data_IF_327505724242
#
_entry.id   IF_327505724242
#
_cell.length_a   1.000
_cell.length_b   1.000
_cell.length_c   1.000
_cell.angle_alpha   90.00
_cell.angle_beta   90.00
_cell.angle_gamma   90.00
#
_symmetry.space_group_name_H-M   'P 1'
#
loop_
_entity.id
_entity.type
_entity.pdbx_description
1 polymer ?
#
# COMPACT_ATOMS: atom_id res chain seq x y z
N UNK A 1 -14.72 31.76 -25.93
CA UNK A 1 -14.36 32.69 -24.38
C UNK A 1 -14.31 32.25 -23.47
N UNK A 2 -16.05 31.72 -22.98
CA UNK A 2 -16.56 31.80 -21.45
C UNK A 2 -15.64 30.62 -20.89
N UNK A 3 -15.27 29.20 -21.84
CA UNK A 3 -14.72 28.20 -20.70
C UNK A 3 -13.18 28.53 -20.34
N UNK A 4 -12.24 29.56 -20.87
CA UNK A 4 -10.97 30.03 -20.16
C UNK A 4 -11.07 31.10 -19.20
N UNK A 5 -12.10 31.26 -18.65
CA UNK A 5 -12.41 31.93 -17.22
C UNK A 5 -12.62 31.18 -16.01
N UNK A 6 -13.46 29.77 -16.41
CA UNK A 6 -13.71 29.34 -15.18
C UNK A 6 -12.37 28.35 -14.96
N UNK A 7 -11.71 28.13 -15.65
CA UNK A 7 -10.53 27.49 -15.25
C UNK A 7 -9.54 28.46 -14.42
N UNK A 8 -9.14 29.71 -15.10
CA UNK A 8 -8.56 30.75 -14.27
C UNK A 8 -9.18 31.20 -13.10
N UNK A 9 -10.72 30.95 -12.89
CA UNK A 9 -11.32 31.17 -11.34
C UNK A 9 -10.94 30.29 -10.49
N UNK A 10 -10.59 29.22 -10.85
CA UNK A 10 -10.18 28.24 -9.91
C UNK A 10 -8.80 27.97 -9.73
N UNK A 11 -8.16 28.16 -10.67
CA UNK A 11 -6.30 28.60 -10.50
C UNK A 11 -5.97 29.78 -9.50
N UNK A 12 -7.21 30.82 -9.39
CA UNK A 12 -6.66 31.95 -8.74
C UNK A 12 -7.01 31.68 -7.08
N UNK A 13 -7.64 29.99 -6.88
CA UNK A 13 -7.96 30.46 -5.06
C UNK A 13 -6.88 29.73 -4.07
N UNK A 14 -6.88 30.32 -3.55
CA UNK A 14 -5.13 30.05 -2.83
C UNK A 14 -5.22 28.71 -2.44
N UNK A 15 -6.27 28.45 -1.93
CA UNK A 15 -6.58 26.60 -0.70
C UNK A 15 -6.34 26.20 -2.28
N UNK A 16 -6.91 26.02 -3.36
CA UNK A 16 -6.58 25.15 -4.84
C UNK A 16 -5.00 24.94 -5.28
N UNK A 17 -4.75 26.17 -5.34
CA UNK A 17 -2.84 25.87 -5.31
C UNK A 17 -2.18 25.56 -4.06
N UNK A 18 -2.93 25.62 -3.11
CA UNK A 18 -1.69 25.24 -2.01
C UNK A 18 -2.26 23.34 -1.93
N UNK A 19 -3.31 23.03 -2.49
CA UNK A 19 -3.58 21.84 -2.25
C UNK A 19 -2.89 20.76 -3.92
N UNK A 20 -2.92 21.66 -5.04
CA UNK A 20 -2.49 21.32 -5.79
C UNK A 20 -0.95 20.97 -5.48
N UNK A 21 -0.12 22.00 -5.23
CA UNK A 21 1.00 21.96 -4.33
C UNK A 21 1.62 21.34 -3.68
N UNK A 22 0.56 20.99 -2.45
CA UNK A 22 0.84 19.99 -1.44
C UNK A 22 0.68 18.21 -1.76
N UNK A 23 0.00 18.10 -3.14
CA UNK A 23 -0.21 16.72 -4.16
C UNK A 23 0.92 16.54 -4.41
N UNK A 24 1.18 17.73 -5.74
CA UNK A 24 2.56 17.43 -6.31
C UNK A 24 3.96 17.38 -5.58
N UNK A 25 3.66 17.96 -4.08
CA UNK A 25 5.38 17.25 -3.50
C UNK A 25 5.68 15.85 -2.89
N UNK A 26 3.81 15.33 -2.38
CA UNK A 26 3.70 13.98 -1.88
C UNK A 26 3.85 13.30 -3.28
N UNK A 27 3.63 13.54 -4.44
CA UNK A 27 3.38 12.34 -5.58
C UNK A 27 5.02 12.80 -5.56
N UNK A 28 5.71 13.35 -5.80
CA UNK A 28 7.33 13.73 -6.09
C UNK A 28 7.72 13.08 -5.08
N UNK A 29 7.76 13.03 -4.05
CA UNK A 29 8.32 12.76 -2.47
C UNK A 29 8.02 11.10 -2.57
N UNK A 30 6.54 10.66 -3.30
CA UNK A 30 6.45 9.21 -3.16
C UNK A 30 7.56 8.48 -4.32
N UNK A 31 7.42 9.53 -5.27
CA UNK A 31 7.91 8.80 -6.50
C UNK A 31 9.70 8.31 -6.45
N UNK A 32 9.82 8.85 -5.76
CA UNK A 32 11.62 9.26 -5.25
C UNK A 32 11.84 8.17 -4.16
N UNK A 33 11.35 8.13 -3.02
CA UNK A 33 10.98 6.86 -2.33
C UNK A 33 11.16 5.86 -2.47
N UNK A 34 9.71 5.59 -3.29
CA UNK A 34 9.72 3.85 -4.38
C UNK A 34 10.49 4.07 -5.12
N UNK A 35 11.49 4.76 -5.83
CA UNK A 35 12.35 4.46 -6.89
C UNK A 35 13.39 3.88 -5.56
N UNK A 36 13.83 4.90 -4.85
CA UNK A 36 14.98 4.22 -4.21
C UNK A 36 14.66 2.37 -3.39
N UNK A 37 13.62 2.16 -3.18
CA UNK A 37 13.56 0.84 -2.83
C UNK A 37 13.53 -0.05 -3.59
N UNK A 38 12.91 0.17 -5.05
CA UNK A 38 13.09 -0.24 -6.22
C UNK A 38 14.36 -0.85 -6.68
N UNK A 39 15.22 0.41 -6.72
CA UNK A 39 16.66 0.25 -7.01
C UNK A 39 17.53 -0.99 -5.92
N UNK A 40 17.09 -0.17 -4.32
CA UNK A 40 17.30 -1.62 -3.39
C UNK A 40 16.83 -2.80 -3.81
N UNK A 41 15.85 -3.20 -4.05
CA UNK A 41 15.20 -4.69 -4.60
C UNK A 41 15.93 -5.34 -5.31
N UNK A 42 16.52 -4.42 -6.32
CA UNK A 42 17.02 -5.01 -7.69
C UNK A 42 18.90 -5.28 -7.06
N UNK A 43 19.42 -4.66 -6.54
CA UNK A 43 20.42 -4.68 -5.80
C UNK A 43 20.72 -5.75 -4.71
N UNK A 44 19.56 -6.02 -4.22
CA UNK A 44 19.26 -7.24 -3.00
C UNK A 44 18.81 -8.68 -3.95
N UNK A 45 18.17 -8.60 -5.41
CA UNK A 45 18.05 -9.72 -6.11
C UNK A 45 19.66 -10.06 -6.40
N UNK A 46 20.62 -9.05 -7.28
CA UNK A 46 21.83 -9.30 -7.66
C UNK A 46 22.75 -9.87 -6.44
N UNK A 47 22.95 -9.28 -5.27
CA UNK A 47 23.41 -9.65 -4.25
C UNK A 47 23.29 -11.20 -3.57
N UNK A 48 21.97 -11.02 -2.90
CA UNK A 48 20.95 -12.41 -2.76
C UNK A 48 21.29 -13.21 -4.22
N UNK A 49 21.34 -14.87 -3.69
CA UNK A 49 20.89 -16.02 -3.93
C UNK A 49 19.72 -15.72 -4.48
N UNK A 50 19.23 -16.63 -5.20
CA UNK A 50 17.85 -16.18 -5.86
C UNK A 50 16.77 -17.04 -4.68
N UNK A 51 17.00 -17.76 -3.90
CA UNK A 51 16.30 -18.80 -3.50
C UNK A 51 16.40 -17.66 -1.91
N UNK A 52 17.53 -17.23 -1.66
CA UNK A 52 17.44 -16.41 -0.45
C UNK A 52 17.03 -15.05 -0.68
N UNK A 53 17.15 -14.61 -2.07
CA UNK A 53 15.80 -13.06 -2.14
C UNK A 53 14.24 -13.37 -2.32
N UNK A 54 14.15 -14.35 -2.52
CA UNK A 54 12.41 -15.39 -2.34
C UNK A 54 12.35 -15.59 -0.91
N UNK A 55 13.05 -15.85 0.16
CA UNK A 55 13.30 -15.88 1.63
C UNK A 55 13.12 -14.34 2.02
N UNK A 56 13.87 -13.27 1.47
CA UNK A 56 13.35 -12.51 2.12
C UNK A 56 12.03 -11.76 1.61
N UNK A 57 11.91 -11.86 0.47
CA UNK A 57 10.60 -11.32 -0.07
C UNK A 57 9.33 -11.95 0.46
N UNK A 58 9.50 -13.29 1.11
CA UNK A 58 8.22 -14.22 2.17
C UNK A 58 8.46 -13.78 3.36
N UNK A 59 9.57 -13.27 4.37
CA UNK A 59 9.82 -12.73 5.23
C UNK A 59 9.29 -11.30 4.95
N UNK A 60 9.29 -10.08 3.99
CA UNK A 60 8.64 -8.91 3.47
C UNK A 60 7.37 -8.84 4.20
N UNK A 61 6.96 -10.25 2.95
CA UNK A 61 5.38 -9.87 3.01
C UNK A 61 4.65 -10.42 4.13
N UNK A 62 4.79 -11.30 5.45
CA UNK A 62 4.59 -11.75 6.20
C UNK A 62 4.73 -10.66 7.19
N UNK A 63 5.76 -9.58 7.36
CA UNK A 63 5.91 -8.76 7.84
C UNK A 63 4.48 -7.54 7.43
N UNK A 64 4.62 -7.13 6.39
CA UNK A 64 3.57 -5.81 5.56
C UNK A 64 1.92 -6.44 6.43
N UNK A 65 2.03 -8.18 6.35
CA UNK A 65 0.66 -8.58 6.90
C UNK A 65 0.15 -8.41 8.07
N UNK A 66 1.46 -8.32 9.34
CA UNK A 66 1.33 -8.35 10.22
C UNK A 66 0.97 -6.97 10.34
N UNK A 67 1.93 -6.09 9.94
CA UNK A 67 1.97 -4.43 10.14
C UNK A 67 0.21 -3.94 10.16
N UNK A 68 -0.64 -4.17 9.04
CA UNK A 68 -2.13 -4.03 9.40
C UNK A 68 -2.29 -4.01 10.37
N UNK A 69 -1.83 -5.45 11.74
CA UNK A 69 -2.70 -5.74 13.36
C UNK A 69 -1.89 -4.30 13.86
N UNK A 70 -0.70 -4.41 13.64
CA UNK A 70 -0.01 -3.49 14.43
C UNK A 70 -0.16 -1.64 14.38
N UNK A 71 -0.55 -1.55 13.37
CA UNK A 71 -0.79 -0.71 12.81
C UNK A 71 -2.56 -0.04 12.81
N UNK A 72 -3.50 -0.85 13.00
CA UNK A 72 -5.02 -0.87 12.83
C UNK A 72 -5.09 0.39 12.75
N UNK A 73 -5.19 0.83 11.21
CA UNK A 73 -5.72 2.29 10.62
C UNK A 73 -5.83 3.01 10.98
N UNK A 74 -4.54 3.23 12.68
CA UNK A 74 -4.73 4.63 13.13
C UNK A 74 -3.75 6.06 12.53
N UNK A 75 -3.31 5.57 11.45
CA UNK A 75 -2.58 6.89 10.24
C UNK A 75 -3.26 7.15 10.22
N UNK A 76 -4.33 6.66 9.81
CA UNK A 76 -5.59 7.48 8.89
C UNK A 76 -6.59 7.72 9.66
N UNK A 77 -6.65 7.17 10.61
CA UNK A 77 -7.76 7.95 11.72
C UNK A 77 -7.05 9.40 12.38
N UNK A 78 -5.77 9.14 12.35
CA UNK A 78 -4.76 10.88 12.57
C UNK A 78 -4.84 11.69 11.33
N UNK A 79 -4.88 11.27 10.35
CA UNK A 79 -5.34 12.19 9.55
C UNK A 79 -6.44 12.86 9.20
N UNK A 80 -7.48 11.78 8.98
CA UNK A 80 -8.53 12.62 9.62
C UNK A 80 -9.29 13.16 10.78
N UNK A 81 -8.85 13.07 11.51
CA UNK A 81 -9.11 14.06 12.67
C UNK A 81 -8.36 15.01 12.91
N UNK A 82 -7.41 14.67 13.18
CA UNK A 82 -6.10 15.85 12.57
C UNK A 82 -6.51 17.05 11.31
N UNK A 83 -7.29 16.87 10.72
CA UNK A 83 -7.50 17.84 9.12
C UNK A 83 -8.68 18.11 9.70
N UNK A 84 -9.41 17.64 10.45
CA UNK A 84 -10.93 18.25 10.71
C UNK A 84 -10.80 19.23 11.59
N UNK A 85 -10.00 18.79 12.91
CA UNK A 85 -9.75 20.07 14.00
C UNK A 85 -8.93 21.34 13.84
N UNK A 86 -7.76 20.62 12.74
CA UNK A 86 -7.11 21.53 12.99
C UNK A 86 -7.31 23.13 12.73
N UNK A 87 -7.23 23.99 13.11
CA UNK A 87 -7.20 25.46 13.18
C UNK A 87 -8.87 25.76 13.56
N UNK A 88 -9.52 25.10 14.62
CA UNK A 88 -10.84 25.04 14.96
C UNK A 88 -10.69 24.81 16.58
N UNK A 89 -10.60 23.59 16.66
CA UNK A 89 -9.75 22.66 18.36
C UNK A 89 -8.60 22.34 17.98
N UNK A 90 -7.92 23.06 18.42
CA UNK A 90 -6.29 22.39 18.93
C UNK A 90 -5.97 21.56 19.61
N UNK A 91 -6.63 21.91 21.19
CA UNK A 91 -7.24 20.52 22.15
C UNK A 91 -7.39 19.54 21.84
N UNK A 92 -8.54 19.26 20.81
CA UNK A 92 -8.94 18.19 20.49
C UNK A 92 -8.14 17.41 19.50
N UNK A 93 -7.28 18.08 18.79
CA UNK A 93 -6.00 17.58 17.90
C UNK A 93 -4.94 17.20 18.86
N UNK A 94 -4.37 17.80 19.53
CA UNK A 94 -3.73 17.15 20.87
C UNK A 94 -4.45 15.84 21.57
N UNK A 95 -5.44 15.83 21.83
CA UNK A 95 -6.09 14.98 22.65
C UNK A 95 -6.05 13.71 21.41
N UNK A 96 -6.30 13.82 20.00
CA UNK A 96 -6.26 12.45 18.70
C UNK A 96 -5.19 11.96 18.65
N UNK A 97 -3.68 13.27 18.72
CA UNK A 97 -2.42 12.81 18.51
C UNK A 97 -1.96 11.60 19.67
N UNK A 98 -2.19 12.24 20.86
CA UNK A 98 -1.82 11.11 21.90
C UNK A 98 -2.65 10.17 22.10
N UNK A 99 -3.74 9.85 21.99
CA UNK A 99 -4.95 9.08 21.55
C UNK A 99 -4.18 7.74 20.88
N UNK A 100 -3.91 8.01 18.98
CA UNK A 100 -3.60 7.58 18.11
C UNK A 100 -1.92 6.97 18.44
N UNK A 101 -1.28 7.68 19.00
CA UNK A 101 0.07 7.17 19.51
C UNK A 101 0.38 6.02 20.46
N UNK A 102 -0.76 6.28 21.84
CA UNK A 102 -0.42 5.03 22.90
C UNK A 102 -1.78 4.16 22.26
N UNK A 103 -2.32 3.93 21.32
CA UNK A 103 -3.19 2.93 20.57
C UNK A 103 -1.92 1.72 19.43
N UNK A 104 -1.39 2.76 18.89
CA UNK A 104 -0.22 2.36 17.76
C UNK A 104 0.70 1.61 19.13
N UNK A 105 1.06 2.12 19.93
CA UNK A 105 2.10 1.35 21.05
C UNK A 105 1.51 0.39 21.96
N UNK A 106 0.15 0.18 21.66
CA UNK A 106 -0.36 -0.78 22.24
C UNK A 106 -0.65 -2.01 21.42
N UNK A 107 -1.17 -1.56 20.17
CA UNK A 107 -1.55 -2.88 19.40
C UNK A 107 -0.16 -3.31 18.25
N UNK A 108 1.02 -2.41 18.50
CA UNK A 108 2.04 -2.76 17.74
C UNK A 108 3.04 -3.30 18.90
N UNK A 109 3.06 -3.25 19.94
CA UNK A 109 3.47 -4.11 21.23
C UNK A 109 3.04 -5.55 21.29
N UNK A 110 1.33 -5.68 21.24
CA UNK A 110 0.91 -6.91 21.67
C UNK A 110 0.71 -7.67 20.23
N UNK A 111 1.07 -7.32 19.15
CA UNK A 111 1.36 -7.53 18.00
C UNK A 111 2.66 -8.22 17.79
N UNK A 112 3.81 -7.48 17.83
CA UNK A 112 4.96 -7.97 18.36
C UNK A 112 5.66 -8.69 19.14
N UNK A 113 5.18 -9.16 20.47
CA UNK A 113 5.18 -10.17 21.25
C UNK A 113 4.56 -11.36 21.05
N UNK A 114 3.40 -11.11 20.05
CA UNK A 114 2.44 -12.00 19.47
C UNK A 114 3.47 -12.79 18.25
N UNK A 115 4.31 -12.00 17.59
CA UNK A 115 4.60 -12.22 16.24
C UNK A 115 6.19 -13.06 16.75
N UNK A 116 7.08 -12.48 17.84
CA UNK A 116 7.97 -12.83 18.27
C UNK A 116 7.52 -14.60 18.96
N UNK A 117 6.55 -14.65 19.51
CA UNK A 117 6.38 -15.91 20.28
C UNK A 117 5.75 -17.08 19.27
N UNK A 118 5.10 -16.50 17.93
CA UNK A 118 4.69 -17.42 16.88
C UNK A 118 6.06 -17.41 15.69
N UNK A 119 7.03 -16.79 15.84
CA UNK A 119 7.56 -16.70 15.01
C UNK A 119 8.52 -17.98 14.43
N UNK A 120 8.85 -19.07 15.55
CA UNK A 120 9.28 -20.31 15.16
C UNK A 120 8.10 -21.19 14.90
N UNK A 121 6.86 -21.03 14.70
CA UNK A 121 5.66 -21.73 14.17
C UNK A 121 5.60 -21.29 12.83
N UNK A 122 5.74 -19.67 12.40
CA UNK A 122 5.80 -19.20 11.27
C UNK A 122 6.74 -19.53 10.67
N UNK A 123 7.97 -20.09 10.96
CA UNK A 123 8.73 -20.19 9.96
C UNK A 123 8.83 -21.95 9.57
N UNK A 124 8.62 -22.65 10.89
CA UNK A 124 8.76 -23.82 10.64
C UNK A 124 7.64 -24.50 10.01
N UNK A 125 6.73 -24.30 9.97
CA UNK A 125 5.14 -24.53 10.12
C UNK A 125 4.60 -24.24 8.95
N UNK A 126 4.33 -22.54 8.67
CA UNK A 126 3.74 -21.87 8.09
C UNK A 126 4.69 -21.90 6.26
N UNK A 127 5.85 -21.67 6.48
CA UNK A 127 6.65 -21.48 5.56
C UNK A 127 7.75 -22.50 5.33
N UNK A 128 7.80 -23.46 6.10
CA UNK A 128 8.60 -24.88 5.55
C UNK A 128 10.24 -24.25 5.66
N UNK A 129 10.71 -23.34 6.43
CA UNK A 129 11.97 -22.55 6.44
C UNK A 129 12.60 -22.23 7.73
N UNK A 130 12.71 -23.16 8.74
CA UNK A 130 13.00 -22.93 10.18
C UNK A 130 14.52 -22.20 10.46
N UNK A 131 15.29 -22.19 9.61
CA UNK A 131 16.36 -21.18 8.86
C UNK A 131 15.95 -19.73 9.65
N UNK A 132 14.88 -19.12 9.15
CA UNK A 132 15.02 -17.88 8.41
C UNK A 132 13.86 -17.26 10.11
N UNK A 133 14.15 -18.26 10.80
CA UNK A 133 13.62 -17.69 12.34
C UNK A 133 14.07 -16.45 12.93
N UNK A 134 15.40 -16.25 13.08
CA UNK A 134 15.86 -15.11 13.62
C UNK A 134 15.75 -13.70 12.61
N UNK A 135 16.00 -14.01 10.96
CA UNK A 135 15.43 -13.09 10.60
C UNK A 135 14.04 -12.30 10.56
N UNK A 136 13.13 -12.93 11.26
CA UNK A 136 11.57 -12.88 11.02
C UNK A 136 11.55 -12.55 12.42
N UNK A 137 12.05 -12.94 13.51
CA UNK A 137 12.54 -12.19 15.05
C UNK A 137 12.71 -10.98 15.02
N UNK A 138 14.11 -10.30 14.30
CA UNK A 138 14.43 -9.37 13.64
C UNK A 138 13.35 -8.41 12.64
N UNK A 139 12.88 -9.03 11.73
CA UNK A 139 11.91 -8.40 10.86
C UNK A 139 10.55 -7.99 11.82
N UNK A 140 10.17 -8.38 13.11
CA UNK A 140 8.87 -8.09 13.75
C UNK A 140 9.17 -6.66 14.84
N UNK A 141 10.52 -6.15 14.99
CA UNK A 141 10.59 -4.76 15.39
C UNK A 141 10.50 -3.85 14.66
N UNK A 142 10.15 -4.01 12.89
CA UNK A 142 9.29 -3.25 11.84
C UNK A 142 7.84 -2.93 12.36
N UNK A 143 7.55 -3.91 12.87
CA UNK A 143 5.75 -3.59 13.40
C UNK A 143 5.81 -2.27 14.07
N UNK A 144 6.72 -2.45 15.09
CA UNK A 144 6.54 -1.05 16.08
C UNK A 144 6.91 -0.09 15.35
N UNK A 145 7.69 -0.39 14.41
CA UNK A 145 8.23 1.45 14.29
C UNK A 145 7.34 1.73 12.96
N UNK A 146 7.16 0.81 11.94
CA UNK A 146 5.70 0.99 11.06
C UNK A 146 4.52 1.62 11.84
N UNK A 147 4.06 0.80 12.74
CA UNK A 147 2.93 1.39 13.03
C UNK A 147 2.81 3.02 13.77
N UNK A 148 4.35 2.96 14.80
CA UNK A 148 4.64 4.71 14.67
C UNK A 148 4.74 5.52 14.06
N UNK A 149 5.37 5.18 12.72
CA UNK A 149 5.49 6.26 11.56
C UNK A 149 4.22 6.50 10.63
N UNK A 150 3.12 5.21 10.90
CA UNK A 150 2.01 5.58 10.46
C UNK A 150 1.31 6.75 11.09
N UNK A 151 1.29 7.03 12.41
CA UNK A 151 0.82 7.89 13.09
C UNK A 151 1.46 9.30 12.82
N UNK A 152 2.59 9.41 12.90
CA UNK A 152 3.14 10.83 12.84
C UNK A 152 2.96 11.25 11.50
N UNK A 153 3.26 10.36 10.25
CA UNK A 153 3.02 10.58 8.75
C UNK A 153 1.44 10.93 8.82
N UNK A 154 0.47 9.91 9.21
CA UNK A 154 -0.56 10.52 9.23
C UNK A 154 -1.20 11.89 9.94
N UNK A 155 -0.79 12.15 11.30
CA UNK A 155 -0.56 13.88 11.61
C UNK A 155 0.49 14.65 11.13
N UNK A 156 1.56 14.65 9.86
CA UNK A 156 1.88 15.95 8.78
C UNK A 156 0.44 15.63 7.55
N UNK A 157 0.26 14.73 7.50
CA UNK A 157 -0.78 14.68 6.31
C UNK A 157 -2.20 15.56 6.66
N UNK A 158 -2.63 15.27 8.16
CA UNK A 158 -3.87 15.76 8.65
C UNK A 158 -3.39 17.39 8.93
N UNK A 159 -2.50 17.63 9.01
CA UNK A 159 -1.75 19.36 9.11
C UNK A 159 -1.71 19.66 8.08
N UNK A 160 -1.59 18.96 6.99
CA UNK A 160 -1.26 19.33 5.54
C UNK A 160 0.38 20.08 4.86
N UNK A 161 0.92 19.26 5.78
CA UNK A 161 2.15 19.54 5.64
C UNK A 161 3.35 18.21 5.02
N UNK A 162 2.63 18.36 3.43
CA UNK A 162 3.33 17.23 2.44
C UNK A 162 4.45 17.52 2.40
N UNK A 163 5.18 18.89 2.09
CA UNK A 163 6.26 19.00 1.85
C UNK A 163 7.25 18.23 2.85
N UNK A 164 6.74 18.33 4.31
CA UNK A 164 7.56 17.72 4.91
C UNK A 164 7.43 16.53 4.96
N UNK A 165 6.59 15.66 4.90
CA UNK A 165 6.62 14.30 4.79
C UNK A 165 7.29 14.01 3.34
N UNK A 166 7.28 14.73 2.20
CA UNK A 166 7.90 14.32 0.98
C UNK A 166 9.72 14.60 1.07
N UNK A 167 10.07 15.80 1.79
CA UNK A 167 11.61 15.76 2.63
C UNK A 167 11.95 14.63 3.14
N UNK A 168 10.97 14.25 4.63
CA UNK A 168 11.54 13.25 5.01
C UNK A 168 11.42 11.54 4.18
N UNK A 169 10.56 11.41 3.41
CA UNK A 169 10.82 10.22 2.97
C UNK A 169 12.02 10.42 1.60
N UNK A 170 12.07 11.26 1.21
CA UNK A 170 13.72 12.04 -0.03
C UNK A 170 15.03 11.71 1.15
N UNK A 171 15.10 12.16 2.21
CA UNK A 171 16.27 12.16 3.22
C UNK A 171 16.27 10.51 3.59
N UNK A 172 15.24 9.81 4.26
CA UNK A 172 15.17 8.82 4.56
C UNK A 172 15.79 7.41 3.20
N UNK A 173 15.42 7.77 2.41
CA UNK A 173 15.84 6.96 1.60
C UNK A 173 17.01 7.08 1.16
N UNK A 174 17.51 8.34 0.97
CA UNK A 174 18.73 8.61 0.59
C UNK A 174 19.96 8.91 1.46
N UNK A 175 19.84 8.93 2.30
CA UNK A 175 20.54 8.53 3.72
C UNK A 175 21.00 6.98 3.92
N UNK A 176 19.74 6.25 3.74
CA UNK A 176 20.00 4.55 4.16
C UNK A 176 20.54 4.23 3.14
N UNK A 177 20.41 4.33 1.69
CA UNK A 177 20.20 3.64 1.14
C UNK A 177 22.02 2.46 0.88
N UNK A 178 22.92 3.30 1.00
CA UNK A 178 24.19 2.85 1.26
C UNK A 178 24.23 2.28 2.00
N UNK A 179 23.41 2.64 3.26
CA UNK A 179 23.71 1.65 4.58
C UNK A 179 23.12 0.30 4.48
N UNK A 180 22.10 0.39 3.39
CA UNK A 180 21.36 -0.77 3.08
C UNK A 180 22.28 -1.84 2.36
N UNK A 181 22.95 -1.49 1.30
CA UNK A 181 23.59 -1.77 0.29
C UNK A 181 24.91 -2.84 1.23
N UNK A 182 25.58 -1.67 1.93
CA UNK A 182 26.39 -2.15 2.65
C UNK A 182 25.78 -3.27 3.52
N UNK A 183 25.05 -3.42 4.56
CA UNK A 183 24.87 -4.26 5.06
C UNK A 183 24.16 -5.69 4.31
N UNK A 184 23.67 -5.44 3.75
CA UNK A 184 23.48 -6.46 2.33
C UNK A 184 24.64 -7.36 1.98
N UNK A 185 25.46 -6.68 1.48
CA UNK A 185 26.92 -7.32 1.07
C UNK A 185 27.26 -7.94 2.30
N UNK A 186 27.63 -7.14 3.27
CA UNK A 186 28.29 -7.68 4.19
C UNK A 186 27.44 -9.15 5.48
N UNK A 187 26.12 -9.47 5.78
CA UNK A 187 24.96 -10.06 6.07
C UNK A 187 24.45 -10.42 5.50
N UNK A 188 24.41 -10.51 4.01
CA UNK A 188 23.50 -11.22 3.32
C UNK A 188 21.86 -10.79 3.80
N UNK A 189 20.91 -12.04 3.97
CA UNK A 189 19.47 -12.02 4.20
C UNK A 189 19.35 -10.76 5.56
N UNK A 190 20.08 -11.41 6.80
CA UNK A 190 20.23 -10.64 8.00
C UNK A 190 20.23 -9.22 7.42
N UNK A 191 21.45 -8.74 6.94
CA UNK A 191 21.52 -7.44 6.13
C UNK A 191 20.58 -6.76 5.53
N UNK A 192 19.98 -6.84 4.95
CA UNK A 192 18.49 -6.97 4.25
C UNK A 192 17.81 -6.28 5.01
N UNK A 193 17.24 -7.50 6.02
CA UNK A 193 16.39 -6.85 7.19
C UNK A 193 16.78 -5.41 7.80
N UNK A 194 17.91 -5.95 8.45
CA UNK A 194 18.63 -4.76 9.40
C UNK A 194 18.23 -3.25 8.27
N UNK A 195 18.74 -3.71 7.37
CA UNK A 195 18.43 -2.19 6.01
C UNK A 195 17.90 -1.75 6.26
N UNK A 196 16.12 -2.41 6.14
CA UNK A 196 14.95 -2.00 5.86
C UNK A 196 14.77 -1.44 7.43
N UNK A 197 15.66 -2.23 8.44
CA UNK A 197 14.66 -1.87 10.06
C UNK A 197 15.10 -0.43 10.60
N UNK A 198 16.85 -0.04 9.99
CA UNK A 198 17.22 1.57 9.76
C UNK A 198 16.30 2.39 9.14
N UNK A 199 16.26 2.37 7.60
CA UNK A 199 15.54 2.75 7.03
C UNK A 199 14.06 3.35 8.04
N UNK A 200 12.94 2.49 8.22
CA UNK A 200 11.71 2.88 8.88
C UNK A 200 12.40 3.73 10.09
N UNK A 201 13.23 3.69 11.18
CA UNK A 201 13.76 3.72 11.95
C UNK A 201 13.87 5.48 11.61
N UNK A 202 14.93 5.39 10.73
CA UNK A 202 15.38 7.26 10.33
C UNK A 202 14.46 7.49 9.97
N UNK A 203 13.25 7.05 9.16
CA UNK A 203 11.96 7.99 8.76
C UNK A 203 10.96 8.40 9.67
N UNK A 204 10.89 7.19 10.53
CA UNK A 204 10.16 7.36 12.38
C UNK A 204 10.69 8.98 12.87
N UNK A 205 11.57 9.05 13.04
CA UNK A 205 12.68 10.08 13.86
C UNK A 205 12.51 11.06 12.78
N UNK A 206 12.74 11.25 11.93
CA UNK A 206 12.30 12.25 10.46
C UNK A 206 10.80 12.78 11.22
N UNK A 207 10.10 11.72 10.59
CA UNK A 207 8.50 12.13 10.49
C UNK A 207 8.32 12.84 12.64
N UNK A 208 8.93 12.25 13.40
CA UNK A 208 8.75 12.78 14.93
C UNK A 208 9.11 14.21 14.68
N UNK A 209 10.67 14.74 14.76
CA UNK A 209 11.19 15.84 14.34
C UNK A 209 10.07 16.75 13.71
N UNK A 210 9.79 16.42 12.82
CA UNK A 210 8.62 17.29 11.97
C UNK A 210 7.51 17.34 12.70
N UNK A 211 6.59 16.25 13.18
CA UNK A 211 5.91 16.50 13.68
C UNK A 211 5.50 17.56 14.90
N UNK A 212 6.86 17.12 15.91
CA UNK A 212 6.59 18.32 17.18
C UNK A 212 7.40 19.90 16.71
N UNK A 213 7.78 19.98 15.39
CA UNK A 213 8.47 21.43 15.22
C UNK A 213 7.04 21.79 14.56
N UNK A 214 6.22 20.76 13.79
CA UNK A 214 5.21 21.74 13.49
C UNK A 214 3.53 21.74 14.32
N UNK A 215 3.83 21.71 15.48
CA UNK A 215 2.83 21.08 16.75
C UNK A 215 2.99 21.82 17.92
N UNK A 216 4.62 22.23 18.14
CA UNK A 216 5.36 23.03 18.84
C UNK A 216 4.16 24.59 19.49
N UNK A 217 3.73 24.83 19.06
CA UNK A 217 2.73 26.16 19.85
C UNK A 217 1.32 25.28 20.39
N UNK A 218 1.09 23.98 19.95
CA UNK A 218 -0.32 23.86 20.63
C UNK A 218 -0.26 22.78 21.25
N UNK A 219 0.82 21.83 21.13
CA UNK A 219 1.67 20.68 22.64
C UNK A 219 1.74 21.07 23.55
N UNK A 220 0.99 22.12 24.64
CA UNK A 220 1.05 22.23 25.50
C UNK A 220 1.50 21.28 27.19
N UNK A 221 0.14 20.62 27.14
CA UNK A 221 0.22 19.90 27.88
C UNK A 221 0.59 18.02 27.92
N UNK A 222 0.81 17.83 29.34
CA UNK A 222 1.10 15.89 29.09
C UNK A 222 -0.84 15.67 29.15
N UNK A 223 -1.32 15.24 28.77
CA UNK A 223 -2.49 14.31 28.97
C UNK A 223 -2.30 13.33 29.47
N UNK A 224 -3.28 13.40 30.64
CA UNK A 224 -3.43 12.11 31.98
C UNK A 224 -4.60 10.82 30.54
N UNK A 225 -4.17 10.00 30.86
CA UNK A 225 -5.36 8.97 29.92
C UNK A 225 -5.98 8.44 30.30
N UNK A 226 -6.83 9.59 31.31
CA UNK A 226 -7.90 9.85 32.04
C UNK A 226 -9.11 10.61 31.00
N UNK A 227 -8.08 11.50 30.58
CA UNK A 227 -8.95 12.51 29.43
C UNK A 227 -9.07 12.46 28.31
N UNK A 228 -8.87 10.99 27.75
CA UNK A 228 -8.86 10.58 26.71
C UNK A 228 -10.25 9.62 26.42
N UNK A 229 -10.61 9.48 27.08
CA UNK A 229 -11.69 8.85 27.51
C UNK A 229 -13.12 9.12 26.42
N UNK A 230 -13.43 10.65 26.54
CA UNK A 230 -14.57 10.95 25.55
C UNK A 230 -13.82 10.23 23.53
N UNK A 231 -12.65 10.30 23.74
CA UNK A 231 -12.38 10.46 22.17
C UNK A 231 -12.03 8.96 21.58
N UNK A 232 -12.12 8.00 22.87
CA UNK A 232 -12.18 6.68 22.22
C UNK A 232 -13.48 6.19 21.81
N UNK A 233 -14.83 6.68 21.22
CA UNK A 233 -15.48 6.75 20.22
C UNK A 233 -15.05 6.79 18.76
N UNK A 234 -13.81 7.27 18.58
CA UNK A 234 -13.41 7.45 17.34
C UNK A 234 -12.52 6.39 16.93
N UNK A 235 -11.90 5.16 17.69
CA UNK A 235 -11.05 4.15 17.41
C UNK A 235 -12.45 3.08 17.31
N UNK A 236 -13.44 2.55 17.68
CA UNK A 236 -15.03 2.26 17.75
C UNK A 236 -15.26 2.82 16.80
N UNK A 237 -15.61 3.51 15.75
CA UNK A 237 -16.55 4.31 15.12
C UNK A 237 -15.96 4.38 13.69
N UNK A 238 -14.55 4.56 14.18
CA UNK A 238 -13.87 4.89 12.68
C UNK A 238 -12.26 3.99 12.41
N UNK A 239 -11.63 3.83 13.46
CA UNK A 239 -10.50 3.30 13.58
C UNK A 239 -10.75 1.69 12.61
N UNK A 240 -11.73 0.72 13.94
CA UNK A 240 -12.09 -0.57 14.17
C UNK A 240 -12.92 -0.56 12.52
N UNK A 241 -13.63 0.12 11.76
CA UNK A 241 -14.28 0.04 10.09
C UNK A 241 -13.20 -0.43 9.53
N UNK A 242 -12.36 1.29 9.43
CA UNK A 242 -10.99 0.95 8.71
C UNK A 242 -9.78 -0.07 8.39
N UNK A 243 -9.64 -0.61 9.79
CA UNK A 243 -9.31 -1.78 9.97
C UNK A 243 -9.47 -3.17 9.24
N UNK A 244 -10.59 -3.14 9.17
CA UNK A 244 -11.37 -4.11 9.16
C UNK A 244 -12.04 -4.33 7.38
N UNK A 245 -11.59 -3.03 6.42
CA UNK A 245 -11.61 -3.09 5.28
C UNK A 245 -10.14 -3.81 4.59
N UNK A 246 -9.06 -2.97 5.30
CA UNK A 246 -7.64 -3.10 4.98
C UNK A 246 -7.09 -4.94 5.30
N UNK A 247 -7.93 -5.49 6.30
CA UNK A 247 -7.28 -7.18 6.63
C UNK A 247 -7.94 -7.69 5.15
N UNK A 248 -8.57 -7.47 4.13
CA UNK A 248 -9.11 -8.70 3.04
C UNK A 248 -7.70 -8.25 1.99
N UNK A 249 -7.34 -7.64 1.68
CA UNK A 249 -6.63 -7.47 0.61
C UNK A 249 -5.04 -8.09 1.28
N UNK A 250 -4.36 -7.60 1.96
CA UNK A 250 -3.18 -8.30 2.31
C UNK A 250 -2.87 -9.40 3.00
N UNK A 251 -3.83 -9.87 3.81
CA UNK A 251 -3.79 -11.45 3.89
C UNK A 251 -4.20 -12.40 3.19
N UNK A 252 -4.61 -11.66 2.11
CA UNK A 252 -5.13 -13.14 0.94
C UNK A 252 -3.72 -13.28 0.40
N UNK A 253 -3.06 -11.76 -0.10
CA UNK A 253 -2.35 -12.09 -1.19
C UNK A 253 -1.30 -12.88 -0.15
N UNK A 254 -0.83 -12.68 1.34
CA UNK A 254 0.33 -13.65 1.73
C UNK A 254 -0.17 -15.14 1.51
N UNK A 255 -1.56 -15.44 1.56
CA UNK A 255 -1.77 -16.85 1.47
C UNK A 255 -1.28 -16.83 0.07
N UNK A 256 -1.22 -16.70 -1.17
CA UNK A 256 -1.00 -16.68 -2.48
C UNK A 256 0.66 -16.95 -1.88
N UNK A 257 1.28 -16.37 -1.62
CA UNK A 257 2.85 -16.40 -1.33
C UNK A 257 3.33 -17.93 -0.38
N UNK A 258 2.25 -18.20 0.93
CA UNK A 258 2.37 -19.21 0.94
C UNK A 258 2.55 -20.46 0.47
N UNK A 259 1.34 -20.37 -0.28
CA UNK A 259 1.20 -21.77 -1.56
C UNK A 259 2.21 -21.75 -2.14
N UNK A 260 2.67 -20.63 -2.59
CA UNK A 260 4.06 -20.50 -3.84
C UNK A 260 5.26 -20.96 -3.27
N UNK A 261 5.50 -20.93 -2.16
CA UNK A 261 6.95 -20.98 -0.98
C UNK A 261 6.75 -22.48 -0.50
N UNK A 262 5.77 -23.22 -0.71
CA UNK A 262 5.46 -24.55 0.22
C UNK A 262 5.25 -25.35 -1.13
N UNK A 263 5.42 -25.14 -2.92
CA UNK A 263 5.65 -25.60 -3.63
C UNK A 263 6.67 -26.16 -4.27
N UNK A 264 7.15 -26.78 -5.06
CA UNK A 264 8.06 -27.40 -5.62
C UNK A 264 9.05 -25.73 -6.13
N UNK A 265 10.47 -25.75 -6.09
CA UNK A 265 11.52 -24.81 -6.07
C UNK A 265 10.78 -23.26 -5.61
N UNK A 266 9.97 -23.34 -4.17
CA UNK A 266 8.73 -22.37 -4.52
C UNK A 266 9.62 -21.28 -3.96
N UNK A 267 10.56 -21.01 -2.87
CA UNK A 267 11.55 -19.98 -2.72
C UNK A 267 11.92 -19.22 -4.25
N UNK A 268 12.72 -20.18 -5.39
CA UNK A 268 13.40 -19.38 -6.40
C UNK A 268 11.72 -19.08 -6.78
N UNK A 269 10.77 -19.55 -7.08
CA UNK A 269 9.90 -19.22 -7.26
C UNK A 269 8.89 -17.84 -7.19
N UNK A 270 8.88 -17.83 -5.66
CA UNK A 270 8.44 -16.80 -4.89
C UNK A 270 9.39 -15.54 -5.44
N UNK A 271 10.59 -15.53 -5.79
CA UNK A 271 11.97 -14.58 -6.08
C UNK A 271 11.42 -13.63 -7.00
N UNK A 272 11.07 -14.98 -8.45
CA UNK A 272 10.86 -14.44 -9.44
C UNK A 272 9.41 -13.51 -9.45
N UNK A 273 8.61 -13.94 -8.49
CA UNK A 273 7.31 -13.88 -8.65
C UNK A 273 6.97 -12.07 -7.68
N UNK A 274 8.08 -12.10 -7.26
CA UNK A 274 8.56 -10.62 -6.22
C UNK A 274 9.11 -9.82 -6.95
N UNK A 275 10.13 -10.12 -7.96
CA UNK A 275 10.79 -9.29 -9.29
C UNK A 275 9.59 -8.66 -10.13
N UNK A 276 8.82 -9.37 -10.41
CA UNK A 276 7.83 -9.26 -11.86
C UNK A 276 6.79 -8.19 -10.66
N UNK A 277 6.23 -8.64 -9.28
CA UNK A 277 5.46 -8.06 -8.10
C UNK A 277 5.82 -6.60 -8.41
N UNK A 278 7.35 -6.13 -8.19
CA UNK A 278 7.61 -4.91 -8.01
C UNK A 278 7.56 -4.03 -9.39
N UNK A 279 7.73 -4.75 -10.30
CA UNK A 279 7.39 -4.01 -11.71
C UNK A 279 5.70 -3.87 -11.70
N UNK A 280 5.28 -4.14 -11.43
CA UNK A 280 3.63 -4.04 -11.17
C UNK A 280 2.86 -3.06 -10.15
N UNK A 281 3.50 -3.10 -9.22
CA UNK A 281 3.40 -1.73 -8.16
C UNK A 281 3.99 -0.61 -8.96
N UNK A 282 5.07 -0.20 -9.48
CA UNK A 282 5.36 0.68 -10.40
C UNK A 282 4.16 1.09 -11.53
N UNK A 283 3.89 0.09 -11.88
CA UNK A 283 2.36 0.65 -13.49
C UNK A 283 1.59 0.77 -12.41
N UNK A 284 1.07 0.05 -11.63
CA UNK A 284 -0.36 0.51 -10.82
C UNK A 284 -0.18 1.74 -10.16
N UNK A 285 0.76 2.75 -9.89
CA UNK A 285 1.44 4.12 -8.92
C UNK A 285 0.45 4.82 -9.93
N UNK A 286 0.34 4.73 -11.39
CA UNK A 286 -0.50 6.19 -12.40
C UNK A 286 -1.84 5.59 -12.36
N UNK A 287 -2.51 4.99 -12.55
CA UNK A 287 -3.82 4.55 -12.27
C UNK A 287 -3.92 5.10 -10.81
N UNK A 288 -3.39 4.61 -9.49
CA UNK A 288 -3.64 5.50 -8.23
C UNK A 288 -3.55 6.75 -8.46
N UNK A 289 -2.67 7.91 -8.75
CA UNK A 289 -3.02 9.12 -8.84
C UNK A 289 -3.76 9.33 -9.38
N UNK A 290 -4.57 8.74 -10.62
CA UNK A 290 -5.99 9.03 -11.49
C UNK A 290 -6.58 9.41 -9.98
N UNK A 291 -6.89 8.00 -10.05
CA UNK A 291 -8.45 7.78 -8.49
C UNK A 291 -7.98 8.37 -7.52
N UNK A 292 -7.30 9.39 -7.55
CA UNK A 292 -7.12 10.48 -5.82
C UNK A 292 -8.13 11.25 -6.66
N UNK A 293 -7.94 12.01 -7.60
CA UNK A 293 -8.81 13.15 -8.35
C UNK A 293 -10.05 12.48 -9.08
N UNK A 294 -10.34 11.30 -8.99
CA UNK A 294 -11.84 10.63 -9.50
C UNK A 294 -12.39 11.16 -8.10
N UNK A 295 -12.85 10.67 -6.61
CA UNK A 295 -13.77 10.40 -5.66
C UNK A 295 -14.20 11.85 -5.81
N UNK A 296 -13.06 12.57 -5.77
CA UNK A 296 -14.14 14.67 -5.26
C UNK A 296 -15.03 14.87 -6.55
N UNK A 297 -14.15 14.18 -7.59
CA UNK A 297 -15.03 14.70 -8.92
C UNK A 297 -16.45 13.82 -9.27
N UNK A 298 -16.45 12.65 -9.10
CA UNK A 298 -17.57 12.12 -9.07
C UNK A 298 -18.95 12.43 -8.12
N UNK A 299 -17.97 12.58 -6.92
CA UNK A 299 -18.90 12.83 -5.61
C UNK A 299 -19.69 14.56 -6.11
N UNK A 300 -18.83 15.38 -6.78
CA UNK A 300 -19.45 16.49 -7.04
C UNK A 300 -20.76 16.51 -7.77
N UNK A 301 -20.34 15.71 -8.75
CA UNK A 301 -22.10 15.51 -9.65
C UNK A 301 -22.54 13.95 -9.46
N UNK A 302 -22.89 13.65 -8.32
CA UNK A 302 -23.38 12.43 -7.79
C UNK A 302 -25.01 12.86 -8.01
N UNK A 303 -25.60 14.35 -8.01
CA UNK A 303 -27.12 14.20 -8.65
C UNK A 303 -27.13 14.34 -10.20
N UNK A 304 -26.24 14.42 -11.06
CA UNK A 304 -26.13 14.56 -12.43
C UNK A 304 -25.46 13.31 -12.66
N UNK A 305 -26.80 12.47 -12.95
CA UNK A 305 -26.26 11.05 -14.02
C UNK A 305 -26.10 11.18 -15.36
N UNK A 306 -25.68 12.50 -16.04
CA UNK A 306 -25.23 12.19 -17.22
C UNK A 306 -23.21 12.55 -17.03
N UNK A 307 -23.45 13.76 -16.41
CA UNK A 307 -22.02 14.05 -16.11
C UNK A 307 -21.52 13.28 -15.05
N UNK A 308 -22.17 12.78 -14.28
CA UNK A 308 -21.79 11.28 -13.47
C UNK A 308 -20.90 10.32 -15.07
N UNK A 309 -21.78 9.48 -15.17
CA UNK A 309 -21.48 8.37 -15.99
C UNK A 309 -20.10 9.23 -17.02
N UNK A 310 -19.91 10.48 -17.65
CA UNK A 310 -19.04 10.46 -18.50
C UNK A 310 -17.50 11.13 -17.84
N UNK A 311 -17.81 11.52 -16.47
CA UNK A 311 -16.40 11.62 -15.46
C UNK A 311 -16.30 9.77 -15.32
N UNK A 312 -17.10 9.01 -15.04
CA UNK A 312 -16.69 7.83 -14.87
C UNK A 312 -15.78 6.83 -16.04
N UNK A 313 -16.44 6.70 -16.93
CA UNK A 313 -16.22 6.50 -18.42
C UNK A 313 -14.96 7.28 -18.90
N UNK A 314 -14.31 8.54 -18.64
CA UNK A 314 -13.68 8.85 -19.55
C UNK A 314 -12.40 8.76 -18.18
N UNK A 315 -12.52 8.54 -17.01
CA UNK A 315 -11.41 7.83 -16.10
C UNK A 315 -11.28 6.55 -16.22
N UNK A 316 -12.48 5.35 -16.88
CA UNK A 316 -12.04 4.26 -17.03
C UNK A 316 -10.85 4.12 -17.97
N UNK A 317 -11.38 5.30 -18.97
CA UNK A 317 -10.70 5.10 -20.86
C UNK A 317 -9.34 5.11 -20.82
N UNK A 318 -8.96 6.45 -19.64
CA UNK A 318 -7.68 7.17 -19.35
C UNK A 318 -6.62 6.21 -18.62
N UNK A 319 -7.43 5.54 -17.54
CA UNK A 319 -6.75 4.41 -16.92
C UNK A 319 -6.52 3.02 -17.45
N UNK A 320 -7.59 2.66 -18.05
CA UNK A 320 -6.97 1.66 -18.93
C UNK A 320 -6.58 1.44 -20.17
N UNK A 321 -6.27 2.92 -20.84
CA UNK A 321 -5.59 2.97 -22.30
C UNK A 321 -4.25 3.26 -21.61
N UNK A 322 -3.35 4.28 -20.68
CA UNK A 322 -2.39 4.29 -20.23
C UNK A 322 -1.53 3.42 -19.40
N UNK A 323 -2.57 2.18 -18.66
CA UNK A 323 -2.11 1.42 -18.13
C UNK A 323 -1.95 0.14 -19.31
N UNK A 324 -2.77 -0.01 -19.97
CA UNK A 324 -2.40 -0.98 -21.35
C UNK A 324 -1.37 -0.40 -22.00
N UNK A 325 -1.06 0.76 -22.34
CA UNK A 325 0.14 1.35 -23.01
C UNK A 325 1.66 0.95 -22.64
N UNK A 326 1.82 1.17 -21.38
CA UNK A 326 3.17 0.83 -20.29
C UNK A 326 2.89 -0.55 -20.11
N UNK A 327 1.75 -1.12 -19.80
CA UNK A 327 1.95 -2.68 -19.79
C UNK A 327 2.21 -3.29 -21.07
N UNK A 328 2.30 -2.71 -22.65
CA UNK A 328 2.65 -3.28 -23.12
C UNK A 328 3.46 -3.26 -23.94
N UNK A 329 4.59 -2.10 -23.48
CA UNK A 329 5.57 -1.93 -23.70
C UNK A 329 6.92 -2.49 -22.65
N UNK A 330 5.98 -2.38 -21.05
CA UNK A 330 6.99 -3.59 -20.67
C UNK A 330 7.07 -4.94 -21.36
N UNK A 331 5.88 -5.91 -21.59
CA UNK A 331 5.93 -6.78 -22.15
C UNK A 331 7.12 -7.05 -22.86
N UNK A 332 6.95 -6.28 -24.05
CA UNK A 332 7.89 -6.02 -25.50
C UNK A 332 9.44 -6.25 -24.71
N UNK A 333 9.85 -5.44 -23.67
CA UNK A 333 10.95 -5.24 -22.58
C UNK A 333 10.88 -6.96 -21.42
N UNK A 334 9.99 -8.03 -21.35
CA UNK A 334 9.88 -8.50 -20.30
C UNK A 334 11.26 -8.55 -19.80
N UNK A 335 11.52 -9.93 -20.73
CA UNK A 335 13.37 -10.67 -20.60
C UNK A 335 14.35 -9.66 -19.85
N UNK A 336 14.49 -8.50 -20.93
CA UNK A 336 15.55 -7.35 -20.55
C UNK A 336 15.18 -6.62 -18.90
N UNK A 337 14.14 -6.54 -19.15
CA UNK A 337 13.23 -5.91 -17.50
C UNK A 337 13.13 -7.30 -16.35
N UNK A 338 13.20 -8.14 -16.64
CA UNK A 338 13.42 -9.61 -15.11
C UNK A 338 15.08 -9.22 -15.38
N UNK A 339 16.12 -9.75 -16.30
CA UNK A 339 17.58 -10.16 -16.50
C UNK A 339 18.10 -8.91 -15.36
N UNK A 340 17.34 -7.84 -15.42
CA UNK A 340 17.95 -6.69 -14.40
C UNK A 340 18.19 -6.83 -13.08
N UNK A 341 17.40 -7.95 -12.85
CA UNK A 341 17.61 -8.64 -11.16
C UNK A 341 18.28 -9.69 -11.36
N UNK A 342 18.82 -10.28 -12.12
CA UNK A 342 19.60 -11.28 -12.64
C UNK A 342 19.57 -12.17 -13.47
N UNK A 343 20.59 -13.09 -14.50
CA UNK A 343 20.00 -14.24 -15.59
C UNK A 343 19.03 -14.41 -14.89
N UNK A 344 19.20 -15.78 -13.83
CA UNK A 344 17.96 -16.64 -13.27
C UNK A 344 16.64 -15.97 -13.38
N UNK A 345 16.59 -14.71 -13.30
CA UNK A 345 15.13 -13.98 -13.35
C UNK A 345 14.41 -13.83 -14.88
N UNK A 346 15.48 -13.99 -15.72
CA UNK A 346 14.96 -14.20 -17.20
C UNK A 346 13.63 -15.00 -17.52
N UNK A 347 13.94 -16.21 -17.00
CA UNK A 347 12.84 -16.99 -17.21
C UNK A 347 11.29 -16.29 -16.87
N UNK A 348 11.23 -15.49 -15.70
CA UNK A 348 9.87 -15.07 -15.32
C UNK A 348 9.68 -14.28 -16.12
N UNK A 349 9.71 -13.91 -17.48
CA UNK A 349 9.69 -13.13 -18.29
C UNK A 349 7.75 -13.20 -18.26
N UNK A 350 7.50 -14.54 -18.26
CA UNK A 350 5.58 -14.64 -18.84
C UNK A 350 5.15 -14.24 -17.11
N UNK A 351 5.99 -14.05 -16.16
CA UNK A 351 5.55 -13.72 -14.69
C UNK A 351 4.97 -12.26 -15.11
N UNK A 352 5.81 -12.07 -15.07
CA UNK A 352 6.04 -10.22 -15.47
C UNK A 352 4.88 -10.00 -16.38
N UNK A 353 4.72 -10.48 -17.87
CA UNK A 353 4.16 -10.36 -18.59
C UNK A 353 2.30 -10.35 -17.96
N UNK A 354 2.26 -11.28 -17.38
CA UNK A 354 0.84 -11.46 -16.42
C UNK A 354 0.53 -10.14 -15.74
N UNK A 355 1.61 -9.90 -14.99
CA UNK A 355 1.76 -9.03 -13.67
C UNK A 355 1.21 -7.67 -14.28
N UNK A 356 1.74 -7.41 -14.85
CA UNK A 356 1.71 -6.29 -15.86
C UNK A 356 0.43 -5.45 -16.74
N UNK A 357 0.11 -6.82 -16.98
CA UNK A 357 -1.39 -6.33 -17.81
C UNK A 357 -2.71 -6.83 -16.92
N UNK A 358 -1.97 -7.81 -15.14
CA UNK A 358 -3.31 -7.13 -14.28
C UNK A 358 -3.12 -5.85 -13.93
N UNK A 359 -2.14 -5.16 -14.08
CA UNK A 359 -2.28 -3.96 -13.23
C UNK A 359 -3.67 -2.51 -14.09
N UNK A 360 -4.29 -3.29 -15.06
CA UNK A 360 -4.83 -2.75 -15.91
C UNK A 360 -6.09 -2.83 -15.70
N UNK A 361 -6.85 -4.12 -14.63
CA UNK A 361 -8.12 -4.58 -13.80
C UNK A 361 -8.05 -4.31 -12.56
N UNK A 362 -6.77 -4.16 -11.88
CA UNK A 362 -6.59 -3.23 -10.86
C UNK A 362 -6.75 -2.04 -10.91
N UNK A 363 -6.17 -1.03 -12.08
CA UNK A 363 -6.25 -0.40 -11.89
C UNK A 363 -8.18 0.67 -12.18
N UNK A 364 -8.44 -0.60 -12.75
CA UNK A 364 -9.79 -0.39 -13.57
C UNK A 364 -10.85 -0.66 -12.56
N UNK A 365 -10.83 -1.53 -11.58
CA UNK A 365 -11.20 -2.13 -10.34
C UNK A 365 -10.98 -0.97 -9.39
N UNK A 366 -10.42 -0.04 -9.59
CA UNK A 366 -10.26 0.70 -8.15
C UNK A 366 -10.69 2.14 -8.86
N UNK A 367 -11.11 2.54 -10.22
CA UNK A 367 -11.97 3.15 -10.02
C UNK A 367 -13.75 3.17 -9.96
N UNK A 368 -13.80 2.29 -10.14
CA UNK A 368 -14.71 1.22 -9.90
C UNK A 368 -15.41 1.94 -7.88
N UNK A 369 -14.75 1.17 -7.43
CA UNK A 369 -14.34 1.20 -6.47
C UNK A 369 -14.83 2.94 -5.58
N UNK A 370 -14.19 3.84 -6.37
CA UNK A 370 -14.32 5.27 -6.03
C UNK A 370 -16.02 5.77 -6.64
N UNK A 371 -16.52 4.63 -7.84
CA UNK A 371 -18.04 5.09 -8.01
C UNK A 371 -18.90 4.43 -7.06
N UNK A 372 -18.72 3.18 -6.36
CA UNK A 372 -19.49 3.07 -5.38
C UNK A 372 -18.97 3.68 -4.21
N UNK A 373 -17.59 4.52 -4.21
CA UNK A 373 -17.65 5.48 -2.19
C UNK A 373 -18.30 6.54 -3.07
N UNK A 374 -18.45 7.16 -4.35
CA UNK A 374 -19.26 8.50 -4.25
C UNK A 374 -20.65 8.06 -4.37
N UNK A 375 -21.27 7.16 -4.78
CA UNK A 375 -22.48 6.67 -4.83
C UNK A 375 -23.20 6.30 -3.31
N UNK A 376 -22.37 6.21 -1.82
CA UNK A 376 -22.89 5.80 -0.95
C UNK A 376 -22.48 4.12 -0.76
N UNK A 377 -22.69 3.68 -1.81
CA UNK A 377 -22.42 1.90 -2.03
C UNK A 377 -21.45 1.11 -1.64
N UNK A 378 -20.67 1.15 -0.26
CA UNK A 378 -19.53 0.68 -0.19
C UNK A 378 -19.41 -0.50 0.48
N UNK A 379 -20.50 -1.26 1.11
CA UNK A 379 -20.88 -2.05 1.61
C UNK A 379 -20.88 -3.10 -0.26
N UNK A 380 -21.32 -2.57 -1.00
CA UNK A 380 -21.40 -3.40 -2.16
C UNK A 380 -19.95 -3.79 -2.61
N UNK A 381 -19.45 -2.69 -2.44
CA UNK A 381 -17.82 -2.96 -3.02
C UNK A 381 -16.80 -3.74 -2.01
N UNK A 382 -17.24 -4.21 -0.64
CA UNK A 382 -16.80 -4.67 0.15
C UNK A 382 -17.33 -6.39 -0.11
N UNK A 383 -18.33 -6.59 -0.64
CA UNK A 383 -18.95 -7.99 -1.23
C UNK A 383 -18.02 -8.67 -2.06
N UNK A 384 -18.18 -7.40 -3.11
CA UNK A 384 -17.14 -7.99 -4.45
C UNK A 384 -15.74 -7.92 -3.74
N UNK A 385 -14.82 -7.01 -3.12
CA UNK A 385 -13.59 -7.53 -2.57
C UNK A 385 -13.81 -8.94 -2.00
N UNK A 386 -14.73 -9.83 -0.85
CA UNK A 386 -14.43 -11.00 -0.35
C UNK A 386 -14.92 -11.91 -1.57
N UNK A 387 -15.86 -11.59 -2.38
CA UNK A 387 -15.42 -12.70 -3.72
C UNK A 387 -14.63 -12.55 -3.98
N UNK A 388 -13.47 -11.55 -4.98
CA UNK A 388 -12.25 -11.61 -5.14
C UNK A 388 -11.13 -12.18 -4.75
N UNK A 389 -11.17 -11.93 -3.20
CA UNK A 389 -10.67 -12.76 -2.43
C UNK A 389 -10.30 -14.28 -1.81
N UNK A 390 -11.88 -14.55 -2.31
CA UNK A 390 -12.84 -16.70 -2.26
C UNK A 390 -11.67 -16.49 -4.01
N UNK A 391 -11.66 -16.05 -4.59
CA UNK A 391 -11.56 -16.10 -5.83
C UNK A 391 -9.98 -16.34 -5.93
N UNK A 392 -9.60 -15.66 -5.43
CA UNK A 392 -7.66 -15.54 -5.89
C UNK A 392 -7.12 -17.05 -4.60
N UNK A 393 -7.91 -16.84 -3.62
CA UNK A 393 -7.20 -18.14 -2.90
C UNK A 393 -7.57 -19.50 -3.71
N UNK A 394 -8.99 -19.58 -4.09
CA UNK A 394 -9.15 -20.82 -4.86
C UNK A 394 -8.36 -20.68 -5.96
N UNK A 395 -8.10 -20.27 -7.01
CA UNK A 395 -6.99 -19.67 -8.20
C UNK A 395 -6.00 -20.08 -7.54
N UNK A 396 -5.24 -19.69 -7.13
CA UNK A 396 -3.68 -19.41 -6.53
C UNK A 396 -3.94 -21.28 -5.91
N UNK A 397 -4.91 -21.72 -4.86
CA UNK A 397 -4.40 -22.99 -4.91
C UNK A 397 -4.62 -24.05 -6.10
N UNK A 398 -5.81 -23.96 -7.23
CA UNK A 398 -5.54 -24.68 -7.93
C UNK A 398 -4.18 -24.72 -8.45
N UNK A 399 -3.72 -23.68 -9.42
CA UNK A 399 -2.67 -23.42 -10.32
C UNK A 399 -1.09 -23.59 -9.64
N UNK A 400 -1.31 -23.38 -8.23
CA UNK A 400 0.08 -23.77 -7.89
C UNK A 400 0.61 -24.30 -6.96
N UNK A 401 -0.74 -25.22 -5.68
CA UNK A 401 -0.61 -26.37 -5.35
C UNK A 401 -0.94 -27.96 -5.86
N UNK A 402 -2.07 -27.46 -6.97
CA UNK A 402 -2.77 -28.81 -7.77
C UNK A 402 -1.74 -28.71 -9.24
N UNK A 403 -1.74 -28.20 -9.98
CA UNK A 403 -1.23 -27.87 -11.29
C UNK A 403 0.10 -27.67 -10.99
N UNK A 404 0.90 -27.14 -10.25
CA UNK A 404 2.33 -26.92 -10.12
C UNK A 404 2.71 -25.90 -10.71
N UNK A 405 2.51 -24.73 -11.08
CA UNK A 405 2.62 -24.02 -12.37
C UNK A 405 3.67 -23.10 -11.71
N UNK A 406 4.14 -23.04 -10.25
CA UNK A 406 5.02 -22.07 -9.84
C UNK A 406 4.41 -20.77 -9.65
N UNK A 407 5.48 -19.72 -10.04
CA UNK A 407 5.00 -18.24 -9.89
C UNK A 407 4.26 -17.63 -11.27
N UNK A 408 3.89 -18.09 -12.86
CA UNK A 408 3.23 -18.30 -13.22
C UNK A 408 1.93 -18.26 -13.02
N UNK A 409 1.63 -19.75 -11.85
CA UNK A 409 0.27 -19.99 -11.53
C UNK A 409 -0.22 -19.31 -10.84
N UNK A 410 0.56 -18.80 -9.51
CA UNK A 410 0.33 -17.45 -9.02
C UNK A 410 -0.20 -16.19 -9.54
N UNK A 411 0.55 -15.92 -10.42
CA UNK A 411 0.59 -14.17 -11.51
C UNK A 411 -1.02 -14.96 -11.98
N UNK A 412 -0.80 -15.92 -12.68
CA UNK A 412 -2.02 -16.20 -13.48
C UNK A 412 -3.71 -16.40 -12.83
N UNK A 413 -3.23 -16.74 -11.23
CA UNK A 413 -4.49 -16.42 -10.31
C UNK A 413 -4.68 -15.30 -10.25
N UNK A 414 -3.47 -14.08 -9.74
CA UNK A 414 -4.10 -12.90 -9.91
C UNK A 414 -4.39 -11.83 -10.88
N UNK A 415 -4.33 -12.42 -12.43
CA UNK A 415 -5.27 -12.06 -13.74
C UNK A 415 -6.12 -12.37 -13.39
N UNK A 416 -6.92 -13.72 -13.33
CA UNK A 416 -8.05 -14.32 -13.36
C UNK A 416 -8.51 -13.40 -12.54
N UNK A 417 -8.46 -14.00 -11.07
CA UNK A 417 -9.48 -12.88 -9.60
C UNK A 417 -9.76 -11.71 -9.87
N UNK A 418 -8.54 -10.41 -10.41
CA UNK A 418 -9.00 -9.09 -10.64
C UNK A 418 -9.75 -9.19 -11.70
N UNK A 419 -9.48 -9.72 -13.16
CA UNK A 419 -10.64 -9.74 -14.44
C UNK A 419 -11.84 -10.20 -13.97
N UNK A 420 -12.25 -11.64 -13.12
CA UNK A 420 -13.29 -11.70 -12.96
C UNK A 420 -14.05 -10.28 -11.70
N UNK A 421 -13.52 -9.49 -10.93
CA UNK A 421 -13.62 -8.60 -10.02
C UNK A 421 -13.46 -7.34 -10.85
N UNK A 422 -13.85 -7.27 -11.87
CA UNK A 422 -13.68 -6.18 -12.36
C UNK A 422 -14.96 -6.74 -13.64
N UNK A 423 -15.20 -7.86 -13.75
CA UNK A 423 -16.21 -8.13 -14.57
C UNK A 423 -17.77 -7.99 -14.08
N UNK A 424 -17.28 -8.64 -12.39
CA UNK A 424 -18.14 -8.41 -11.38
C UNK A 424 -18.94 -7.15 -10.91
N UNK A 425 -17.74 -6.30 -11.13
CA UNK A 425 -18.16 -4.82 -10.81
C UNK A 425 -18.91 -4.40 -11.34
N UNK A 426 -18.96 -4.41 -13.13
CA UNK A 426 -19.47 -3.86 -13.65
C UNK A 426 -20.55 -4.29 -13.88
N UNK A 427 -21.05 -5.95 -13.64
CA UNK A 427 -22.21 -6.48 -13.77
C UNK A 427 -23.26 -5.78 -12.60
N UNK A 428 -22.39 -5.76 -11.27
CA UNK A 428 -23.25 -5.24 -10.21
C UNK A 428 -23.63 -3.41 -10.60
N UNK A 429 -22.74 -2.95 -10.95
CA UNK A 429 -23.07 -1.76 -11.36
C UNK A 429 -24.05 -1.65 -12.50
N UNK A 430 -24.38 -2.42 -13.42
CA UNK A 430 -25.71 -2.00 -14.19
C UNK A 430 -26.58 -2.64 -13.31
N UNK A 431 -26.74 -3.88 -12.86
CA UNK A 431 -27.80 -4.56 -12.43
C UNK A 431 -28.48 -3.75 -10.88
N UNK A 432 -27.96 -2.60 -10.71
CA UNK A 432 -28.12 -1.99 -8.89
C UNK A 432 -28.51 -1.04 -9.35
N UNK A 433 -29.08 -0.43 -11.01
CA UNK A 433 -28.97 0.73 -10.93
C UNK A 433 -29.01 2.17 -10.79
N UNK A 434 -27.76 2.07 -10.31
CA UNK A 434 -26.53 3.21 -9.87
C UNK A 434 -26.02 4.18 -11.07
N UNK A 435 -26.42 3.72 -12.14
CA UNK A 435 -26.14 4.35 -13.38
C UNK A 435 -27.44 4.31 -14.58
N UNK A 436 -29.14 4.31 -13.96
CA UNK A 436 -29.58 3.97 -14.96
C UNK A 436 -30.11 6.10 -14.83
N UNK A 437 -30.02 6.59 -16.12
CA UNK A 437 -30.84 7.35 -16.65
C UNK A 437 -32.44 7.54 -16.58
N UNK A 438 -33.57 7.78 -15.50
CA UNK A 438 -34.46 7.49 -15.80
C UNK A 438 -34.91 8.90 -16.78
#
# INVERSE_FOLDING_TARGET
MRKSNYINKYFKNKTIISFINGTLWNLLGALFSRGILFFLTIVAARILEVETFGKFGIIKSTVNTYVLFASFGLGVTATKYVSEFFGTDNDKVQKIIVLTKWFAILTSGVTFILFLFFSGYISSNILNAPEIKIELQLASMILVIVALNGVYSGVLIGLKKFKSLAVNNTIGGFLTFPLQVYFLYKWGLIGAILGLLIYYLLLLLLNIYSTNKQTKDFIKVKYNFSLLKPEFKIIKKFTVPVFLTNLLVTPIMWFGSIFLVNGINGYSENAIFEGAKQINQLVIFIPFIISQITLPMLSSEKNNDSKFNRIMKLNLFVVGVSTFFIAFVISIFSSHVMKVYGNFYEEGNWVLIIMVFTAIFMGLTNILGKVYASKDKMWLNFRLSILWAVEFIILSHILVQIYDLGAIGLATAYFGSYTLHFIQSVVLLRTSKLLHEN
#
